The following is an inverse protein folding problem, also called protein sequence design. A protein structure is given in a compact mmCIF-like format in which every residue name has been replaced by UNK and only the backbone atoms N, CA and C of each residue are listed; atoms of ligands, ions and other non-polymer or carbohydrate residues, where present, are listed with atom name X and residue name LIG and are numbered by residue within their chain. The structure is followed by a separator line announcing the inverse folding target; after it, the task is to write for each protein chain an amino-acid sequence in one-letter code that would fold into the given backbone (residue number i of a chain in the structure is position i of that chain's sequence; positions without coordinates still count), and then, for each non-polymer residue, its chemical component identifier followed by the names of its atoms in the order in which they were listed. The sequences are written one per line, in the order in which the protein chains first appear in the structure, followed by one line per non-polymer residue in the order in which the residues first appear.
data_IF_878992013298
#
_entry.id   IF_878992013298
#
_cell.length_a   1.000
_cell.length_b   1.000
_cell.length_c   1.000
_cell.angle_alpha   90.00
_cell.angle_beta   90.00
_cell.angle_gamma   90.00
#
_symmetry.space_group_name_H-M   'P 1'
#
loop_
_entity.id
_entity.type
_entity.pdbx_description
1 polymer ?
#
# COMPACT_ATOMS: atom_id res chain seq x y z
N UNK A 1 40.81 -23.67 39.51
CA UNK A 1 40.45 -24.22 38.34
C UNK A 1 38.88 -24.67 38.91
N UNK A 2 37.98 -24.13 38.36
CA UNK A 2 36.30 -23.88 37.83
C UNK A 2 36.27 -22.93 36.40
N UNK A 3 36.10 -23.94 35.65
CA UNK A 3 35.50 -23.56 34.47
C UNK A 3 34.34 -23.39 33.85
N UNK A 4 34.10 -22.14 33.42
CA UNK A 4 32.80 -22.15 33.15
C UNK A 4 32.11 -22.92 31.83
N UNK A 5 30.84 -23.09 31.32
CA UNK A 5 30.39 -23.90 30.60
C UNK A 5 29.33 -23.42 30.38
N UNK A 6 29.82 -22.35 29.03
CA UNK A 6 28.66 -21.85 28.40
C UNK A 6 27.87 -22.64 27.41
N UNK A 7 26.99 -22.95 27.72
CA UNK A 7 26.04 -23.88 27.10
C UNK A 7 26.05 -23.37 25.07
N UNK A 8 26.18 -23.96 23.79
CA UNK A 8 26.07 -23.84 22.86
C UNK A 8 24.81 -23.75 22.05
N UNK A 9 23.67 -22.81 21.59
CA UNK A 9 22.77 -23.23 21.08
C UNK A 9 21.36 -21.99 21.23
N UNK A 10 21.82 -21.05 20.82
CA UNK A 10 20.31 -20.20 20.05
C UNK A 10 20.49 -19.98 18.91
N UNK A 11 19.31 -20.48 18.31
CA UNK A 11 19.49 -20.58 16.71
C UNK A 11 18.81 -18.97 16.32
N UNK A 12 20.04 -18.26 15.28
CA UNK A 12 19.28 -17.00 15.01
C UNK A 12 18.27 -17.31 13.64
N UNK A 13 17.27 -16.72 13.50
CA UNK A 13 16.79 -16.15 12.11
C UNK A 13 16.38 -14.97 11.83
N UNK A 14 17.14 -14.03 11.36
CA UNK A 14 16.33 -12.55 10.50
C UNK A 14 16.98 -11.57 11.01
N UNK A 15 17.47 -11.40 12.53
CA UNK A 15 18.69 -10.37 12.56
C UNK A 15 19.07 -9.53 11.12
N UNK A 16 20.57 -10.39 10.54
CA UNK A 16 20.94 -9.54 9.49
C UNK A 16 20.10 -9.44 8.16
N UNK A 17 19.62 -10.79 7.67
CA UNK A 17 18.34 -10.29 6.69
C UNK A 17 17.75 -9.33 7.06
N UNK A 18 17.02 -8.89 8.03
CA UNK A 18 16.04 -8.03 8.66
C UNK A 18 17.19 -6.02 8.41
N UNK A 19 18.37 -6.40 9.09
CA UNK A 19 18.80 -5.31 8.53
C UNK A 19 19.50 -4.58 7.17
N UNK A 20 19.65 -5.77 6.46
CA UNK A 20 20.19 -5.49 5.09
C UNK A 20 18.78 -5.58 4.64
N UNK A 21 18.02 -5.69 4.83
CA UNK A 21 16.44 -5.43 4.12
C UNK A 21 16.16 -3.81 4.47
N UNK A 22 16.14 -3.52 5.60
CA UNK A 22 15.83 -1.85 6.13
C UNK A 22 16.82 -1.12 5.68
N UNK A 23 18.18 -1.19 5.36
CA UNK A 23 18.98 -0.86 5.31
C UNK A 23 18.96 -0.54 3.36
N UNK A 24 18.40 -1.10 2.98
CA UNK A 24 18.49 -1.28 1.59
C UNK A 24 17.30 -0.34 1.16
N UNK A 25 15.46 -0.84 2.03
CA UNK A 25 14.52 0.02 2.14
C UNK A 25 14.42 1.34 2.04
N UNK A 26 15.75 1.78 2.92
CA UNK A 26 16.31 2.87 3.71
C UNK A 26 16.47 3.73 2.35
N UNK A 27 17.67 3.17 1.66
CA UNK A 27 18.50 3.76 0.90
C UNK A 27 17.27 3.91 -0.64
N UNK A 28 16.28 2.96 -0.95
CA UNK A 28 15.57 3.41 -1.85
C UNK A 28 14.83 4.40 -1.48
N UNK A 29 14.35 4.89 -0.34
CA UNK A 29 13.56 5.53 -0.03
C UNK A 29 14.20 7.28 -0.04
N UNK A 30 15.46 7.05 0.31
CA UNK A 30 16.42 8.39 0.10
C UNK A 30 16.67 8.79 -1.15
N UNK A 31 17.14 7.75 -2.21
CA UNK A 31 17.40 8.12 -3.21
C UNK A 31 16.23 8.38 -4.05
N UNK A 32 15.14 8.30 -3.84
CA UNK A 32 14.03 8.95 -4.56
C UNK A 32 13.45 10.29 -4.48
N UNK A 33 13.45 10.01 -2.69
CA UNK A 33 13.20 11.89 -2.68
C UNK A 33 14.59 12.51 -3.46
N UNK A 34 15.70 12.37 -3.25
CA UNK A 34 16.67 13.16 -3.89
C UNK A 34 16.97 13.41 -5.42
N UNK A 35 16.89 12.42 -5.82
CA UNK A 35 16.71 12.07 -7.54
C UNK A 35 16.05 11.63 -8.27
N UNK A 36 14.78 11.12 -7.62
CA UNK A 36 13.26 10.66 -8.32
C UNK A 36 13.56 9.30 -8.61
N UNK A 37 12.21 9.09 -9.43
CA UNK A 37 11.99 7.79 -9.88
C UNK A 37 13.31 7.75 -11.11
N UNK A 38 13.65 8.26 -11.96
CA UNK A 38 14.73 8.52 -13.12
C UNK A 38 15.91 8.31 -12.76
N UNK A 39 16.75 8.59 -11.66
CA UNK A 39 17.77 8.95 -11.21
C UNK A 39 17.60 7.33 -10.06
N UNK A 40 17.24 6.43 -9.63
CA UNK A 40 17.01 5.40 -9.26
C UNK A 40 17.93 4.22 -9.61
N UNK A 41 18.76 3.98 -9.29
CA UNK A 41 19.21 2.48 -9.56
C UNK A 41 19.69 1.69 -8.88
N UNK A 42 20.23 0.28 -9.29
CA UNK A 42 20.53 -0.51 -8.63
C UNK A 42 22.04 -0.51 -7.73
N UNK A 43 23.16 0.58 -8.36
CA UNK A 43 24.22 0.39 -7.83
C UNK A 43 24.07 1.93 -7.38
N UNK A 44 23.53 2.82 -7.21
CA UNK A 44 22.82 3.91 -6.51
C UNK A 44 22.70 3.46 -5.00
N UNK A 45 21.27 2.21 -5.22
CA UNK A 45 21.02 1.79 -4.11
C UNK A 45 21.68 0.87 -3.39
N UNK A 46 22.44 0.02 -3.76
CA UNK A 46 23.85 -0.43 -3.69
C UNK A 46 24.93 -0.01 -2.87
N UNK A 47 25.13 1.22 -3.16
CA UNK A 47 26.69 2.24 -2.75
C UNK A 47 25.76 2.40 -1.63
N UNK A 48 24.71 3.34 -1.69
CA UNK A 48 24.24 4.37 -0.16
C UNK A 48 23.61 3.48 0.91
N UNK A 49 23.08 1.98 0.63
CA UNK A 49 23.01 0.91 1.86
C UNK A 49 24.09 0.55 2.50
N UNK A 50 24.92 0.33 1.76
CA UNK A 50 26.23 0.01 2.12
C UNK A 50 26.36 -1.78 1.80
N UNK A 51 25.20 -2.67 0.89
CA UNK A 51 25.14 -3.74 0.53
C UNK A 51 25.59 -3.98 -0.58
N UNK A 52 26.47 -5.41 -0.61
CA UNK A 52 27.13 -5.82 -2.23
C UNK A 52 26.27 -5.83 -3.37
N UNK A 53 26.46 -4.91 -4.60
CA UNK A 53 25.42 -5.12 -5.79
C UNK A 53 24.66 -5.82 -5.76
N UNK A 54 25.71 -7.55 -6.01
CA UNK A 54 25.41 -8.60 -5.92
C UNK A 54 24.46 -9.02 -5.17
N UNK A 55 24.02 -9.08 -4.22
CA UNK A 55 23.43 -8.81 -2.97
C UNK A 55 21.87 -8.55 -3.39
N UNK A 56 22.31 -7.42 -3.53
CA UNK A 56 20.71 -6.57 -3.90
C UNK A 56 19.99 -6.93 -5.38
N UNK A 57 21.28 -7.28 -6.20
CA UNK A 57 20.68 -8.02 -7.60
C UNK A 57 19.52 -9.62 -7.14
N UNK A 58 20.56 -10.44 -6.58
CA UNK A 58 19.73 -11.74 -6.10
C UNK A 58 19.14 -11.49 -5.25
N UNK A 59 18.41 -10.53 -4.37
CA UNK A 59 17.31 -10.42 -3.78
C UNK A 59 15.97 -9.78 -4.31
N UNK A 60 16.40 -9.01 -5.03
CA UNK A 60 15.04 -7.64 -5.65
C UNK A 60 15.23 -7.91 -6.70
N UNK A 61 15.83 -8.39 -7.64
CA UNK A 61 16.54 -8.51 -9.35
C UNK A 61 16.41 -7.18 -9.77
N UNK A 62 15.50 -6.28 -9.36
CA UNK A 62 15.37 -5.12 -10.25
C UNK A 62 14.93 -4.31 -9.61
N UNK A 63 14.91 -2.22 -9.75
CA UNK A 63 14.12 -1.73 -9.19
C UNK A 63 12.60 -1.36 -8.97
N UNK A 64 11.66 -1.91 -9.64
CA UNK A 64 10.74 -2.61 -9.13
C UNK A 64 10.66 -3.48 -7.90
N UNK A 65 10.94 -4.61 -8.48
CA UNK A 65 10.85 -5.06 -7.04
C UNK A 65 11.22 -4.12 -5.60
N UNK A 66 12.39 -4.00 -5.69
CA UNK A 66 12.50 -2.66 -4.57
C UNK A 66 11.20 -1.78 -3.89
N UNK A 67 11.05 -0.88 -5.06
CA UNK A 67 9.86 -0.17 -4.72
C UNK A 67 8.68 -1.11 -4.85
N UNK A 68 8.22 -2.20 -5.41
CA UNK A 68 6.70 -2.93 -4.75
C UNK A 68 7.62 -3.32 -3.37
N UNK A 69 8.47 -3.82 -2.95
CA UNK A 69 8.75 -3.90 -1.61
C UNK A 69 8.57 -2.80 -0.73
N UNK A 70 8.79 -1.67 -0.83
CA UNK A 70 8.81 -0.23 0.20
C UNK A 70 7.59 0.56 0.17
N UNK A 71 7.13 0.18 -1.20
CA UNK A 71 5.11 0.39 -1.15
C UNK A 71 4.92 -0.54 0.32
N UNK A 72 4.96 -1.70 0.29
CA UNK A 72 4.41 -2.87 0.67
C UNK A 72 4.80 -2.63 2.47
N UNK A 73 6.10 -2.68 2.53
CA UNK A 73 6.84 -2.13 3.94
C UNK A 73 5.68 -0.67 4.49
N UNK A 74 5.50 -0.07 3.25
CA UNK A 74 4.86 1.41 4.15
C UNK A 74 3.60 1.45 4.62
N UNK A 75 2.94 0.43 3.56
CA UNK A 75 1.21 0.21 3.47
C UNK A 75 1.11 -1.13 4.64
N UNK A 76 2.28 -1.53 5.08
CA UNK A 76 2.10 -2.22 6.29
C UNK A 76 1.79 -2.01 7.38
N UNK A 77 2.31 -0.49 7.99
CA UNK A 77 1.71 0.27 8.90
C UNK A 77 0.58 0.83 9.44
N UNK A 78 -0.59 0.37 8.30
CA UNK A 78 -1.72 0.41 8.15
C UNK A 78 -2.42 -0.45 8.39
N UNK A 79 -2.75 -0.79 10.02
CA UNK A 79 -3.95 -2.03 10.27
C UNK A 79 -5.06 -2.23 9.79
N UNK A 80 -5.32 -3.24 9.49
CA UNK A 80 -6.90 -3.87 8.89
C UNK A 80 -7.77 -3.75 10.25
N UNK A 81 -8.73 -2.60 10.43
CA UNK A 81 -9.62 -2.61 11.56
C UNK A 81 -10.38 -3.58 11.45
N UNK A 82 -11.18 -4.03 12.97
CA UNK A 82 -12.29 -4.84 13.31
C UNK A 82 -12.91 -4.74 14.53
N UNK A 83 -13.50 -3.70 14.30
CA UNK A 83 -14.11 -2.72 15.71
C UNK A 83 -15.85 -3.51 15.76
N UNK A 84 -16.21 -4.56 14.71
CA UNK A 84 -17.28 -4.78 14.78
C UNK A 84 -18.53 -4.06 14.31
N UNK A 85 -18.14 -2.87 13.74
CA UNK A 85 -19.01 -2.16 12.68
C UNK A 85 -18.36 -1.58 11.58
N UNK A 86 -19.48 -1.43 10.61
CA UNK A 86 -18.57 -0.78 9.55
C UNK A 86 -18.04 0.71 10.13
N UNK A 87 -19.17 1.48 10.36
CA UNK A 87 -18.83 3.19 10.44
C UNK A 87 -17.48 2.88 11.70
N UNK A 88 -17.21 2.50 12.58
CA UNK A 88 -15.87 2.30 13.18
C UNK A 88 -14.80 1.72 12.31
N UNK A 89 -14.81 0.79 11.84
CA UNK A 89 -13.71 0.19 10.62
C UNK A 89 -13.37 1.13 9.60
N UNK A 90 -13.85 2.26 9.12
CA UNK A 90 -14.17 2.62 7.96
C UNK A 90 -13.35 4.42 8.61
N UNK A 91 -14.14 4.41 9.68
CA UNK A 91 -13.18 6.03 10.78
C UNK A 91 -11.69 5.18 11.05
N UNK A 92 -11.90 4.20 11.14
CA UNK A 92 -10.24 4.19 12.18
C UNK A 92 -9.16 3.86 10.96
N UNK A 93 -9.81 3.16 10.06
CA UNK A 93 -8.92 2.76 8.48
C UNK A 93 -8.73 4.47 7.77
N UNK A 94 -9.75 5.38 7.80
CA UNK A 94 -9.18 6.55 6.91
C UNK A 94 -8.37 7.16 8.33
N UNK A 95 -8.62 7.17 9.20
CA UNK A 95 -7.15 8.12 9.98
C UNK A 95 -6.12 7.23 10.57
N UNK A 96 -5.85 6.18 10.32
CA UNK A 96 -4.23 5.95 9.82
C UNK A 96 -3.99 5.58 9.00
N UNK A 97 -4.55 5.63 7.55
CA UNK A 97 -3.81 6.43 6.32
C UNK A 97 -4.33 7.88 6.40
N UNK A 98 -4.25 8.72 7.24
CA UNK A 98 -4.12 10.62 7.11
C UNK A 98 -3.06 10.63 7.93
N UNK A 99 -2.95 9.10 9.30
CA UNK A 99 -1.83 9.49 9.77
C UNK A 99 -0.45 9.53 9.65
N UNK A 100 -0.48 8.23 8.58
CA UNK A 100 0.73 7.67 7.63
C UNK A 100 0.97 8.67 6.99
N UNK A 101 -0.01 9.23 5.94
CA UNK A 101 0.20 10.45 4.94
C UNK A 101 0.46 11.64 5.31
N UNK A 102 0.02 12.03 6.44
CA UNK A 102 0.80 13.17 7.40
C UNK A 102 2.01 13.36 7.65
N UNK A 103 2.74 12.19 7.54
CA UNK A 103 4.13 12.09 7.47
C UNK A 103 5.16 12.20 6.21
N UNK A 104 5.01 13.53 6.58
CA UNK A 104 6.29 14.16 5.38
C UNK A 104 7.11 13.37 4.31
N UNK A 105 7.60 12.54 5.13
CA UNK A 105 8.39 11.25 4.51
C UNK A 105 7.54 10.29 3.54
N UNK A 106 6.26 10.01 3.87
CA UNK A 106 5.37 9.12 3.32
C UNK A 106 4.66 9.84 2.11
N UNK A 107 4.80 11.07 2.50
CA UNK A 107 3.96 12.33 1.60
C UNK A 107 5.21 12.17 0.16
N UNK A 108 6.02 12.76 0.27
CA UNK A 108 7.18 12.33 -0.83
C UNK A 108 7.67 11.05 -1.68
N UNK A 109 7.12 9.84 -0.88
CA UNK A 109 7.32 8.71 -1.31
C UNK A 109 5.82 8.97 -2.98
N UNK A 110 4.69 9.27 -2.04
CA UNK A 110 3.44 8.88 -2.95
C UNK A 110 4.12 10.10 -3.63
N UNK A 111 3.92 11.24 -3.75
CA UNK A 111 4.53 11.95 -4.71
C UNK A 111 5.53 11.56 -6.11
N UNK A 112 6.13 11.46 -5.36
CA UNK A 112 7.13 10.28 -6.20
C UNK A 112 6.88 9.24 -7.35
N UNK A 113 6.72 8.71 -6.49
CA UNK A 113 5.93 7.22 -6.95
C UNK A 113 4.75 7.49 -8.30
N UNK A 114 3.60 8.15 -7.80
CA UNK A 114 2.73 8.37 -8.73
C UNK A 114 2.87 9.55 -9.80
N UNK A 115 3.96 10.33 -9.32
CA UNK A 115 4.15 11.13 -11.04
C UNK A 115 5.05 10.64 -11.45
N UNK A 116 5.77 9.34 -11.56
CA UNK A 116 6.63 8.55 -12.54
C UNK A 116 5.80 7.75 -12.97
N UNK A 117 4.66 7.10 -12.38
CA UNK A 117 3.54 6.08 -12.89
C UNK A 117 2.73 7.04 -14.05
N UNK A 118 2.69 8.43 -13.92
CA UNK A 118 2.24 8.80 -15.27
C UNK A 118 3.30 9.22 -16.56
N UNK A 119 4.23 8.46 -16.10
CA UNK A 119 5.10 8.55 -17.41
C UNK A 119 6.06 7.51 -18.11
N UNK A 120 5.37 6.24 -17.00
CA UNK A 120 6.70 5.21 -16.98
C UNK A 120 5.35 4.04 -16.75
N UNK A 121 5.34 3.06 -17.93
CA UNK A 121 4.58 2.17 -17.52
C UNK A 121 4.49 0.89 -16.77
N UNK A 122 5.91 0.39 -16.52
CA UNK A 122 6.06 -0.39 -15.16
C UNK A 122 6.12 0.21 -13.80
N UNK A 123 6.15 1.55 -13.98
CA UNK A 123 5.92 2.22 -12.59
C UNK A 123 4.70 1.86 -12.41
N UNK A 124 3.68 2.26 -13.37
CA UNK A 124 2.43 1.93 -13.36
C UNK A 124 1.90 0.83 -13.30
N UNK A 125 2.64 -0.26 -13.46
CA UNK A 125 2.74 -1.76 -12.94
C UNK A 125 2.71 -2.20 -11.57
N UNK A 126 4.09 -1.58 -11.27
CA UNK A 126 4.06 -1.88 -9.24
C UNK A 126 3.02 -1.47 -8.69
N UNK A 127 2.47 0.02 -8.98
CA UNK A 127 1.70 0.56 -8.23
C UNK A 127 -0.01 -0.02 -8.17
N UNK A 128 -0.57 -0.39 -9.76
CA UNK A 128 -1.66 -0.94 -9.71
C UNK A 128 -1.41 -2.91 -8.84
N UNK A 129 -0.43 -3.24 -8.93
CA UNK A 129 -0.01 -4.62 -7.98
C UNK A 129 -0.40 -4.55 -6.70
N UNK A 130 0.60 -3.31 -6.29
CA UNK A 130 0.04 -2.45 -4.86
C UNK A 130 -1.02 -2.35 -4.14
N UNK A 131 -1.73 -1.68 -4.90
CA UNK A 131 -3.28 -1.19 -4.74
C UNK A 131 -4.43 -2.49 -4.94
N UNK A 132 -4.11 -3.73 -5.62
CA UNK A 132 -4.66 -5.10 -6.06
C UNK A 132 -4.39 -5.43 -4.61
N UNK A 133 -3.53 -5.32 -4.14
CA UNK A 133 -3.42 -6.58 -2.65
C UNK A 133 -3.51 -6.02 -1.79
N UNK A 134 -3.62 -4.60 -1.52
CA UNK A 134 -4.27 -3.64 -0.95
C UNK A 134 -5.66 -3.14 -0.32
N UNK A 135 -6.02 -2.95 -1.96
CA UNK A 135 -7.87 -3.40 -2.43
C UNK A 135 -7.71 -4.84 -1.72
N UNK A 136 -7.19 -5.95 -2.34
CA UNK A 136 -8.38 -7.44 -1.66
C UNK A 136 -7.93 -7.20 0.04
N UNK A 137 -6.98 -7.08 0.89
CA UNK A 137 -7.00 -6.78 2.59
C UNK A 137 -8.06 -6.26 2.92
N UNK A 138 -8.18 -5.03 1.90
CA UNK A 138 -9.41 -4.30 2.58
C UNK A 138 -10.69 -4.51 2.08
N UNK A 139 -10.66 -5.42 1.61
CA UNK A 139 -12.36 -6.36 1.02
C UNK A 139 -12.82 -6.91 1.64
N UNK A 140 -11.52 -7.34 3.01
CA UNK A 140 -12.61 -8.40 4.13
C UNK A 140 -13.03 -7.70 5.20
N UNK A 141 -12.67 -6.45 5.12
CA UNK A 141 -13.78 -5.77 6.10
C UNK A 141 -14.72 -5.38 5.47
N UNK A 142 -15.03 -4.94 4.23
CA UNK A 142 -16.28 -5.44 3.98
C UNK A 142 -17.13 -6.39 3.28
N UNK A 143 -16.50 -7.53 3.14
CA UNK A 143 -16.89 -9.17 2.99
C UNK A 143 -18.00 -9.13 5.05
N UNK A 144 -17.06 -8.41 6.26
CA UNK A 144 -17.56 -8.51 7.47
C UNK A 144 -18.93 -7.90 7.50
N UNK A 145 -18.80 -6.30 6.73
CA UNK A 145 -19.93 -6.10 6.95
C UNK A 145 -21.11 -6.29 5.97
N UNK A 146 -21.00 -6.73 4.98
CA UNK A 146 -21.56 -7.57 4.45
C UNK A 146 -22.75 -8.97 5.05
N UNK A 147 -21.53 -9.62 6.03
CA UNK A 147 -22.31 -10.97 6.58
C UNK A 147 -23.14 -9.98 7.79
N UNK A 148 -22.51 -8.85 8.49
CA UNK A 148 -23.59 -8.58 9.89
C UNK A 148 -24.93 -7.88 9.07
N UNK A 149 -24.61 -8.01 7.53
CA UNK A 149 -26.43 -7.17 7.20
C UNK A 149 -26.25 -5.68 7.17
N UNK A 150 -24.41 -5.02 7.24
CA UNK A 150 -24.42 -3.34 7.08
C UNK A 150 -24.56 -2.88 5.71
N UNK A 151 -24.17 -3.67 4.94
CA UNK A 151 -23.95 -3.60 3.53
C UNK A 151 -24.78 -4.48 2.38
N UNK A 152 -24.92 -4.09 0.51
CA UNK A 152 -25.83 -5.02 0.12
C UNK A 152 -24.98 -6.18 -0.59
N UNK A 153 -25.33 -7.24 -0.45
CA UNK A 153 -24.79 -8.44 -0.77
C UNK A 153 -23.24 -8.33 -2.01
N UNK A 154 -23.76 -7.67 -3.11
CA UNK A 154 -22.96 -7.34 -4.40
C UNK A 154 -22.31 -6.30 -3.99
N UNK A 155 -21.78 -5.55 -2.60
CA UNK A 155 -20.96 -4.43 -2.61
C UNK A 155 -19.69 -4.72 -3.49
N UNK A 156 -19.06 -3.82 -4.19
CA UNK A 156 -17.80 -4.09 -4.45
C UNK A 156 -16.77 -3.70 -3.87
N UNK A 157 -15.82 -4.24 -3.59
CA UNK A 157 -15.30 -3.93 -2.30
C UNK A 157 -13.81 -3.06 -3.22
N UNK A 158 -13.37 -3.43 -4.04
CA UNK A 158 -12.55 -2.67 -4.39
C UNK A 158 -12.77 -0.70 -4.93
N UNK A 159 -14.06 -0.86 -5.41
CA UNK A 159 -14.54 0.28 -5.94
C UNK A 159 -14.60 0.97 -4.47
N UNK A 160 -15.81 0.36 -3.49
CA UNK A 160 -15.90 0.91 -2.27
C UNK A 160 -14.32 1.47 -1.50
N UNK A 161 -13.44 0.63 -1.27
CA UNK A 161 -12.22 0.74 -0.89
C UNK A 161 -11.44 2.20 -1.58
N UNK A 162 -11.05 1.90 -2.76
CA UNK A 162 -11.01 3.31 -3.91
C UNK A 162 -11.43 4.45 -3.61
N UNK A 163 -12.88 4.00 -3.37
CA UNK A 163 -13.40 5.56 -2.64
C UNK A 163 -12.88 6.56 -1.73
N UNK A 164 -12.69 5.66 -0.39
CA UNK A 164 -11.95 5.80 0.57
C UNK A 164 -10.51 6.91 1.04
N UNK A 165 -9.43 5.60 -0.03
CA UNK A 165 -8.86 6.25 -0.46
C UNK A 165 -8.39 7.62 -1.79
N UNK A 166 -9.33 7.93 -2.40
CA UNK A 166 -9.20 9.25 -3.38
C UNK A 166 -8.89 10.02 -2.66
N UNK A 167 -9.86 10.59 -2.11
CA UNK A 167 -9.36 11.81 -1.18
C UNK A 167 -8.13 12.41 -0.46
N UNK A 168 -7.56 11.49 -0.20
CA UNK A 168 -5.91 11.73 0.01
C UNK A 168 -5.13 11.68 -0.75
N UNK A 169 -5.20 11.11 -2.49
CA UNK A 169 -4.24 11.00 -3.33
C UNK A 169 -4.92 12.75 -4.09
N UNK A 170 -6.18 13.17 -4.00
CA UNK A 170 -5.85 14.60 -4.58
C UNK A 170 -5.67 15.63 -3.36
N UNK A 171 -5.87 15.58 -2.02
CA UNK A 171 -5.20 16.62 -1.29
C UNK A 171 -3.64 16.51 -1.24
N UNK A 172 -2.85 15.42 -1.54
CA UNK A 172 -1.21 15.37 -1.71
C UNK A 172 -0.99 15.81 -3.04
N UNK A 173 -1.81 15.03 -4.33
CA UNK A 173 -0.94 15.63 -5.84
C UNK A 173 -1.61 17.00 -6.14
N UNK A 174 -2.70 17.08 -6.07
CA UNK A 174 -3.60 17.91 -7.17
C UNK A 174 -3.59 19.28 -5.83
N UNK A 175 -4.34 19.35 -4.91
CA UNK A 175 -4.58 20.21 -4.28
C UNK A 175 -3.76 20.72 -3.05
N UNK A 176 -2.43 19.88 -2.89
CA UNK A 176 -0.88 20.32 -2.10
C UNK A 176 -1.49 20.86 -0.94
N UNK A 177 -2.10 20.26 -0.06
CA UNK A 177 -2.82 20.73 1.60
C UNK A 177 -2.41 19.63 2.36
N UNK A 178 -2.11 19.34 3.60
CA UNK A 178 -1.89 18.94 4.94
C UNK A 178 -3.51 17.58 4.56
N UNK A 179 -3.02 16.38 5.22
CA UNK A 179 -4.07 15.11 5.00
C UNK A 179 -4.26 15.03 6.57
N UNK A 180 -5.56 15.58 7.06
CA UNK A 180 -5.75 15.66 8.37
C UNK A 180 -6.71 15.04 8.62
N UNK A 181 -7.15 14.56 9.92
CA UNK A 181 -8.09 14.32 10.47
C UNK A 181 -9.83 14.05 10.33
N UNK A 182 -10.36 15.32 10.23
CA UNK A 182 -10.79 16.28 9.24
C UNK A 182 -11.37 15.87 7.86
N UNK A 183 -10.44 15.30 7.00
CA UNK A 183 -10.34 14.82 5.87
C UNK A 183 -10.83 13.03 5.89
N UNK A 184 -10.26 12.48 7.12
CA UNK A 184 -10.04 11.11 7.15
C UNK A 184 -11.72 10.95 7.82
N UNK A 185 -12.25 11.64 8.38
CA UNK A 185 -13.55 11.25 9.21
C UNK A 185 -14.91 11.82 7.92
N UNK A 186 -14.23 12.75 7.35
CA UNK A 186 -15.28 12.63 5.98
C UNK A 186 -15.32 12.22 4.86
N UNK A 187 -14.32 11.54 4.51
CA UNK A 187 -14.14 10.46 3.47
C UNK A 187 -14.62 9.10 4.56
N UNK A 188 -14.65 8.92 5.14
CA UNK A 188 -15.13 7.68 5.99
C UNK A 188 -16.57 8.15 6.01
N UNK A 189 -17.19 9.08 6.40
CA UNK A 189 -18.44 9.56 6.45
C UNK A 189 -19.35 9.21 4.63
N UNK A 190 -18.37 10.35 4.47
CA UNK A 190 -18.83 9.96 2.31
C UNK A 190 -18.95 8.53 2.09
N UNK A 191 -18.13 7.51 2.22
CA UNK A 191 -17.98 6.59 1.23
C UNK A 191 -19.40 5.51 2.24
N UNK A 192 -19.36 5.28 3.65
CA UNK A 192 -20.13 4.94 4.77
C UNK A 192 -21.92 5.18 3.82
N UNK A 193 -22.28 6.21 3.39
CA UNK A 193 -23.49 6.88 3.03
C UNK A 193 -23.41 6.35 1.41
N UNK A 194 -22.53 6.44 0.46
CA UNK A 194 -22.52 5.40 -0.63
C UNK A 194 -22.56 4.40 -0.82
N UNK A 195 -22.18 3.81 0.29
CA UNK A 195 -22.28 2.40 0.19
C UNK A 195 -23.44 1.85 0.39
N UNK A 196 -24.13 2.29 1.61
CA UNK A 196 -25.62 2.02 2.19
C UNK A 196 -26.55 2.43 1.19
N UNK A 197 -26.38 3.88 -0.26
CA UNK A 197 -27.28 3.69 -0.99
C UNK A 197 -26.91 3.14 -2.24
N UNK A 198 -26.29 2.07 -2.10
CA UNK A 198 -25.86 0.81 -3.34
C UNK A 198 -24.93 1.49 -3.90
N UNK A 199 -24.02 2.93 -4.36
CA UNK A 199 -23.27 3.08 -5.22
C UNK A 199 -22.56 2.22 -5.37
N UNK A 200 -22.04 1.49 -5.16
CA UNK A 200 -20.71 0.80 -4.90
C UNK A 200 -21.25 -1.04 -4.97
N UNK A 201 -22.89 -0.95 -5.52
CA UNK A 201 -22.96 -2.60 -6.00
C UNK A 201 -22.74 -2.97 -7.16
N UNK A 202 -22.68 -3.96 -7.59
CA UNK A 202 -22.11 -4.40 -8.93
C UNK A 202 -23.13 -4.62 -9.74
N UNK A 203 -23.65 -4.03 -10.24
CA UNK A 203 -24.66 -4.38 -11.03
C UNK A 203 -24.83 -6.02 -11.80
N UNK A 204 -26.14 -6.61 -11.48
CA UNK A 204 -25.11 -8.14 -11.70
C UNK A 204 -25.40 -7.77 -13.37
N UNK A 205 -24.05 -8.76 -14.10
CA UNK A 205 -24.46 -8.62 -14.94
C UNK A 205 -25.24 -8.80 -15.83
N UNK A 206 -25.91 -8.37 -17.04
CA UNK A 206 -26.69 -8.80 -18.32
C UNK A 206 -25.82 -9.53 -18.70
N UNK A 207 -26.18 -10.68 -19.59
CA UNK A 207 -25.32 -11.71 -19.94
C UNK A 207 -24.00 -11.16 -20.84
N UNK A 208 -23.41 -11.98 -21.01
CA UNK A 208 -21.96 -11.82 -21.60
C UNK A 208 -22.05 -12.61 -22.92
N UNK A 209 -22.64 -12.61 -23.44
CA UNK A 209 -22.66 -13.07 -24.88
C UNK A 209 -23.12 -12.70 -25.92
N UNK A 210 -22.09 -12.91 -26.61
CA UNK A 210 -21.61 -11.95 -28.46
C UNK A 210 -20.72 -12.14 -29.08
N UNK A 211 -19.73 -13.05 -27.97
CA UNK A 211 -18.51 -13.47 -29.41
C UNK A 211 -19.16 -13.98 -30.55
N UNK A 212 -19.68 -13.70 -31.76
CA UNK A 212 -20.05 -14.11 -33.02
C UNK A 212 -18.88 -14.50 -33.92
N UNK A 213 -18.50 -15.59 -34.39
CA UNK A 213 -17.69 -15.95 -34.94
C UNK A 213 -18.40 -16.19 -36.52
N UNK A 214 -17.83 -15.53 -37.67
CA UNK A 214 -17.74 -15.79 -39.06
C UNK A 214 -18.95 -14.87 -39.98
N UNK A 215 -18.17 -14.64 -40.46
CA UNK A 215 -19.17 -13.98 -42.13
C UNK A 215 -18.60 -12.97 -42.66
#
# INVERSE_FOLDING_TARGET
MTTAHHAPGETRPGGRTARTRKAVLTAVFEELGENGFGGLTMEKVASRSGIHLATVYRRWRCIEGLICELLTEVGSEVPLPDSGTLSGDLRALARSIAALYGEGRVRRLIEAVVSAAARDGQVASVLRTFFDERLALAGRMVQRAVDRGELPANTDPVQMMSALGAPFYYRILIARRPVDRDLADSAATAVRAAAHAGAYTKKDGGPANGTSPGG
#
